data_IF_025042153420
#
_entry.id   IF_025042153420
#
_cell.length_a   1.000
_cell.length_b   1.000
_cell.length_c   1.000
_cell.angle_alpha   90.00
_cell.angle_beta   90.00
_cell.angle_gamma   90.00
#
_symmetry.space_group_name_H-M   'P 1'
#
loop_
_entity.id
_entity.type
_entity.pdbx_description
1 polymer ?
#
# COMPACT_ATOMS: atom_id res chain seq x y z
N UNK A 1 11.34 -29.34 -9.74
CA UNK A 1 11.47 -29.00 -11.15
C UNK A 1 11.01 -27.97 -11.28
N UNK A 2 9.87 -27.42 -10.43
CA UNK A 2 8.92 -25.79 -10.87
C UNK A 2 10.36 -24.89 -10.80
N UNK A 3 11.53 -25.14 -9.74
CA UNK A 3 11.91 -23.78 -8.90
C UNK A 3 13.33 -22.71 -10.07
N UNK A 4 13.17 -23.34 -11.43
CA UNK A 4 14.29 -22.87 -11.72
C UNK A 4 13.64 -22.28 -13.51
N UNK A 5 12.14 -22.29 -13.54
CA UNK A 5 11.71 -21.25 -14.97
C UNK A 5 11.61 -19.64 -13.97
N UNK A 6 12.04 -19.02 -15.48
CA UNK A 6 11.92 -17.80 -15.33
C UNK A 6 10.86 -16.97 -14.70
N UNK A 7 9.65 -17.68 -15.19
CA UNK A 7 8.10 -17.01 -14.68
C UNK A 7 8.17 -17.30 -13.62
N UNK A 8 8.46 -18.49 -12.96
CA UNK A 8 7.89 -18.70 -11.23
C UNK A 8 8.85 -17.29 -10.55
N UNK A 9 9.97 -17.16 -11.17
CA UNK A 9 10.63 -16.47 -10.20
C UNK A 9 10.32 -15.07 -10.19
N UNK A 10 9.85 -14.53 -11.52
CA UNK A 10 9.11 -13.30 -11.43
C UNK A 10 8.02 -13.41 -11.00
N UNK A 11 7.14 -14.13 -10.79
CA UNK A 11 6.15 -14.31 -9.96
C UNK A 11 6.48 -14.21 -8.36
N UNK A 12 7.39 -14.39 -7.95
CA UNK A 12 8.17 -14.19 -6.60
C UNK A 12 8.22 -12.86 -6.19
N UNK A 13 9.18 -12.29 -7.23
CA UNK A 13 9.71 -11.01 -7.21
C UNK A 13 8.17 -10.10 -7.17
N UNK A 14 7.41 -10.55 -7.62
CA UNK A 14 6.26 -9.20 -7.86
C UNK A 14 5.12 -9.76 -6.77
N UNK A 15 4.92 -10.94 -6.46
CA UNK A 15 4.03 -11.77 -5.61
C UNK A 15 4.35 -11.48 -3.89
N UNK A 16 5.55 -11.84 -3.72
CA UNK A 16 6.04 -11.40 -2.19
C UNK A 16 6.16 -10.11 -1.67
N UNK A 17 6.54 -8.33 -2.61
CA UNK A 17 6.56 -7.44 -1.79
C UNK A 17 5.16 -6.72 -1.93
N UNK A 18 4.59 -7.54 -2.89
CA UNK A 18 2.85 -7.12 -2.56
C UNK A 18 2.00 -7.90 -1.72
N UNK A 19 2.38 -8.71 -1.55
CA UNK A 19 1.78 -9.73 -0.04
C UNK A 19 2.30 -8.69 1.54
N UNK A 20 3.38 -8.41 1.18
CA UNK A 20 4.01 -7.44 2.42
C UNK A 20 3.11 -6.22 2.52
N UNK A 21 3.11 -5.33 1.23
CA UNK A 21 2.69 -4.28 1.47
C UNK A 21 1.52 -4.24 1.59
N UNK A 22 0.71 -5.34 1.40
CA UNK A 22 -1.19 -5.72 1.25
C UNK A 22 -1.55 -5.88 2.82
N UNK A 23 -0.36 -6.40 3.22
CA UNK A 23 -0.37 -6.38 4.91
C UNK A 23 -0.26 -5.45 6.04
N UNK A 24 1.06 -5.25 6.01
CA UNK A 24 2.11 -4.09 6.50
C UNK A 24 1.21 -2.51 6.71
N UNK A 25 0.62 -2.28 5.20
CA UNK A 25 0.56 -0.84 5.16
C UNK A 25 -0.78 -0.48 5.35
N UNK A 26 -1.89 -1.30 5.08
CA UNK A 26 -3.02 -1.46 6.07
C UNK A 26 -3.42 -2.02 7.29
N UNK A 27 -2.40 -2.38 7.71
CA UNK A 27 -2.41 -2.78 9.38
C UNK A 27 -1.55 -1.38 10.08
N UNK A 28 -0.71 -0.14 9.39
CA UNK A 28 -0.08 0.94 9.39
C UNK A 28 -1.18 2.15 9.49
N UNK A 29 -1.94 1.76 8.88
CA UNK A 29 -3.43 2.81 8.64
C UNK A 29 -4.25 3.04 9.78
N UNK A 30 -4.44 1.48 10.02
CA UNK A 30 -5.45 1.06 11.05
C UNK A 30 -4.93 1.24 12.73
N UNK A 31 -4.08 1.14 12.66
CA UNK A 31 -3.24 1.60 13.96
C UNK A 31 -3.11 2.83 14.31
N UNK A 32 -2.79 3.67 13.14
CA UNK A 32 -2.78 5.60 12.88
C UNK A 32 -4.13 5.91 13.51
N UNK A 33 -5.25 5.13 12.78
CA UNK A 33 -6.74 6.02 12.36
C UNK A 33 -7.10 5.20 14.27
N UNK A 34 -6.56 4.33 14.38
CA UNK A 34 -7.06 3.54 16.10
C UNK A 34 -6.74 4.42 17.23
N UNK A 35 -5.44 5.14 16.65
CA UNK A 35 -4.99 6.12 17.97
C UNK A 35 -5.20 7.46 17.89
N UNK A 36 -6.11 7.96 16.84
CA UNK A 36 -6.76 9.21 16.82
C UNK A 36 -6.96 9.73 18.37
N UNK A 37 -6.76 11.39 19.03
CA UNK A 37 -7.56 11.00 20.00
C UNK A 37 -9.43 11.79 19.73
N UNK A 38 -9.25 12.03 18.39
CA UNK A 38 -10.44 12.87 18.14
C UNK A 38 -11.70 11.26 17.27
N UNK A 39 -12.88 11.39 18.02
CA UNK A 39 -13.54 10.32 17.47
C UNK A 39 -14.18 11.12 16.33
N UNK A 40 -14.80 12.34 15.86
CA UNK A 40 -14.51 12.69 14.15
C UNK A 40 -13.52 12.67 13.47
N UNK A 41 -12.58 12.47 13.72
CA UNK A 41 -10.91 12.45 13.02
C UNK A 41 -11.26 11.35 12.66
N UNK A 42 -11.43 10.29 13.25
CA UNK A 42 -11.15 8.63 13.09
C UNK A 42 -12.62 8.29 12.14
N UNK A 43 -13.75 9.19 12.17
CA UNK A 43 -14.72 8.63 11.34
C UNK A 43 -14.61 9.10 10.02
N UNK A 44 -14.08 10.07 9.74
CA UNK A 44 -13.33 10.86 8.64
C UNK A 44 -12.85 9.75 8.24
N UNK A 45 -11.27 9.78 8.44
CA UNK A 45 -10.42 9.02 8.06
C UNK A 45 -10.83 7.34 7.57
N UNK A 46 -11.71 6.81 8.32
CA UNK A 46 -12.28 5.78 7.84
C UNK A 46 -13.14 5.69 6.36
N UNK A 47 -13.97 6.88 6.73
CA UNK A 47 -14.30 7.37 5.15
C UNK A 47 -13.56 7.20 3.88
N UNK A 48 -12.61 8.67 4.15
CA UNK A 48 -11.65 8.42 3.10
C UNK A 48 -10.58 7.36 2.41
N UNK A 49 -10.26 6.82 3.56
CA UNK A 49 -9.85 4.89 2.86
C UNK A 49 -10.56 4.54 2.48
N UNK A 50 -12.58 3.99 2.28
CA UNK A 50 -13.24 3.73 1.84
C UNK A 50 -13.62 3.83 0.81
N UNK A 51 -13.32 5.47 0.06
CA UNK A 51 -13.38 6.19 -0.66
C UNK A 51 -12.93 5.30 -2.33
N UNK A 52 -11.72 5.01 -1.96
CA UNK A 52 -11.13 4.06 -3.58
C UNK A 52 -11.68 2.89 -3.95
N UNK A 53 -12.19 2.25 -2.76
CA UNK A 53 -12.47 0.74 -2.77
C UNK A 53 -14.01 0.92 -3.17
N UNK A 54 -14.73 2.08 -3.41
CA UNK A 54 -16.26 2.13 -3.92
C UNK A 54 -16.58 2.39 -5.69
N UNK A 55 -14.65 2.87 -6.39
CA UNK A 55 -14.15 2.83 -7.37
C UNK A 55 -14.69 1.76 -8.35
N UNK A 56 -15.01 1.20 -9.31
CA UNK A 56 -14.86 0.25 -10.05
C UNK A 56 -13.61 0.12 -10.35
N UNK A 57 -13.00 -0.81 -10.40
CA UNK A 57 -11.58 -1.40 -10.43
C UNK A 57 -11.08 -1.24 -11.98
N UNK A 58 -11.98 -1.41 -13.30
CA UNK A 58 -11.86 -1.13 -14.52
C UNK A 58 -11.21 0.63 -14.60
N UNK A 59 -11.85 1.48 -13.57
CA UNK A 59 -11.42 3.40 -13.46
C UNK A 59 -10.07 2.55 -13.10
N UNK A 60 -9.96 2.16 -11.64
CA UNK A 60 -8.72 2.36 -11.03
C UNK A 60 -7.79 1.98 -11.86
N UNK A 61 -7.56 0.58 -13.15
CA UNK A 61 -7.04 0.65 -14.09
C UNK A 61 -6.73 1.21 -14.96
N UNK A 62 -7.07 1.63 -15.61
CA UNK A 62 -7.55 3.16 -16.69
C UNK A 62 -6.54 3.98 -16.04
N UNK A 63 -6.90 4.64 -14.88
CA UNK A 63 -5.87 5.82 -14.41
C UNK A 63 -4.29 5.31 -14.00
N UNK A 64 -3.89 3.98 -13.65
CA UNK A 64 -2.10 3.55 -13.57
C UNK A 64 -2.52 3.49 -15.24
N UNK A 65 -2.71 3.03 -16.58
CA UNK A 65 -2.36 2.64 -17.78
C UNK A 65 -2.19 4.49 -18.06
N UNK A 66 -2.73 5.93 -17.81
CA UNK A 66 -2.70 6.86 -17.98
C UNK A 66 -1.38 7.50 -17.18
N UNK A 67 -1.10 6.80 -15.78
CA UNK A 67 -0.20 7.30 -15.40
C UNK A 67 1.03 6.75 -15.95
N UNK A 68 0.92 5.42 -16.33
CA UNK A 68 2.04 4.48 -16.95
C UNK A 68 2.27 4.66 -18.65
N UNK A 69 1.62 5.82 -19.34
CA UNK A 69 1.45 6.04 -20.42
C UNK A 69 3.42 6.56 -21.09
N UNK A 70 3.64 5.39 -22.29
CA UNK A 70 5.24 6.02 -23.14
C UNK A 70 5.09 6.87 -23.43
N UNK A 71 3.88 8.18 -23.49
CA UNK A 71 3.81 9.28 -23.98
C UNK A 71 4.89 9.95 -22.89
N UNK A 72 5.97 11.09 -23.67
CA UNK A 72 6.75 12.12 -22.74
C UNK A 72 6.32 13.27 -21.80
N UNK A 73 4.80 13.33 -22.11
CA UNK A 73 4.34 14.31 -21.25
C UNK A 73 3.64 13.36 -19.85
N UNK A 74 3.56 12.18 -20.31
CA UNK A 74 2.66 10.84 -18.75
C UNK A 74 3.30 11.18 -17.91
N UNK A 75 2.35 11.23 -16.59
CA UNK A 75 2.72 11.73 -15.61
C UNK A 75 4.27 11.06 -14.54
N UNK A 76 4.37 9.95 -14.57
CA UNK A 76 5.50 9.17 -14.17
C UNK A 76 6.77 9.60 -15.48
N UNK A 77 6.81 9.81 -16.44
CA UNK A 77 7.99 10.31 -17.58
C UNK A 77 7.94 11.59 -17.33
N UNK A 78 7.33 12.60 -17.09
CA UNK A 78 7.28 13.99 -15.89
C UNK A 78 8.26 14.15 -15.00
N UNK A 79 7.81 13.20 -13.79
CA UNK A 79 8.36 12.73 -12.59
C UNK A 79 10.09 12.48 -12.54
N UNK A 80 10.14 11.29 -13.34
CA UNK A 80 11.53 10.99 -13.65
C UNK A 80 12.39 12.27 -14.57
N UNK A 81 11.81 12.90 -14.73
CA UNK A 81 12.43 13.86 -15.78
C UNK A 81 12.90 14.75 -15.17
N UNK A 82 12.17 15.01 -14.10
CA UNK A 82 11.94 16.13 -12.94
C UNK A 82 13.10 15.48 -12.11
N UNK A 83 13.29 14.31 -11.90
CA UNK A 83 14.68 14.21 -11.30
C UNK A 83 15.85 13.72 -11.91
N UNK A 84 16.04 14.37 -13.00
CA UNK A 84 17.19 14.46 -13.79
C UNK A 84 17.54 13.26 -15.24
N UNK A 85 16.74 11.96 -14.38
CA UNK A 85 16.96 10.67 -15.02
C UNK A 85 16.31 10.40 -16.74
N UNK A 86 16.11 11.15 -17.40
CA UNK A 86 14.94 11.45 -18.62
C UNK A 86 15.45 12.52 -19.37
N UNK A 87 15.98 12.52 -20.62
CA UNK A 87 15.47 13.48 -21.49
C UNK A 87 14.38 14.47 -22.17
N UNK A 88 14.36 15.32 -22.42
CA UNK A 88 12.37 16.36 -22.67
C UNK A 88 12.05 15.42 -23.15
N UNK A 89 12.56 15.26 -24.15
CA UNK A 89 11.53 14.51 -25.16
C UNK A 89 11.49 12.76 -25.69
N UNK A 90 12.29 12.23 -24.29
CA UNK A 90 12.00 10.85 -23.94
C UNK A 90 10.98 10.18 -23.07
N UNK A 91 10.55 9.50 -23.77
CA UNK A 91 9.77 8.62 -22.87
C UNK A 91 9.72 7.02 -22.14
N UNK A 92 9.74 6.61 -21.25
CA UNK A 92 9.85 5.08 -20.75
C UNK A 92 8.23 4.36 -21.04
N UNK A 93 8.48 3.48 -21.88
CA UNK A 93 7.19 2.23 -22.03
C UNK A 93 7.42 1.39 -20.53
N UNK A 94 6.32 1.65 -19.49
CA UNK A 94 6.74 0.95 -18.23
C UNK A 94 6.37 0.10 -18.06
N UNK A 95 5.15 -0.92 -19.35
CA UNK A 95 4.44 -1.78 -18.77
C UNK A 95 4.29 -2.75 -20.19
N UNK A 96 5.61 -2.80 -21.42
CA UNK A 96 5.43 -3.29 -22.52
C UNK A 96 6.63 -4.42 -22.49
N UNK A 97 7.32 -4.45 -21.43
CA UNK A 97 8.27 -5.63 -20.96
C UNK A 97 8.76 -6.40 -19.37
N UNK A 98 7.67 -6.95 -19.67
CA UNK A 98 7.48 -8.02 -17.64
C UNK A 98 9.01 -8.51 -17.06
N UNK A 99 10.12 -8.37 -18.23
CA UNK A 99 11.26 -8.68 -17.45
C UNK A 99 11.96 -7.42 -17.14
N UNK A 100 11.92 -6.31 -17.58
CA UNK A 100 12.62 -5.22 -17.96
C UNK A 100 12.56 -4.37 -16.06
N UNK A 101 13.42 -3.50 -15.05
CA UNK A 101 13.36 -3.62 -13.80
C UNK A 101 12.24 -2.20 -13.48
N UNK A 102 12.16 -1.54 -14.70
CA UNK A 102 11.28 -0.29 -14.25
C UNK A 102 9.81 -1.32 -14.72
N UNK A 103 9.62 -1.78 -15.71
CA UNK A 103 8.05 -2.53 -15.62
C UNK A 103 7.81 -3.39 -14.10
N UNK A 104 9.02 -3.98 -13.69
CA UNK A 104 8.73 -4.66 -12.55
C UNK A 104 8.38 -3.70 -11.08
N UNK A 105 9.14 -2.66 -11.80
CA UNK A 105 8.62 -1.32 -10.45
C UNK A 105 7.53 -1.17 -10.69
N UNK A 106 7.27 -0.48 -11.64
CA UNK A 106 5.84 -0.04 -12.14
C UNK A 106 4.71 -0.66 -11.74
N UNK A 107 4.54 -2.21 -11.85
CA UNK A 107 3.74 -2.95 -11.07
C UNK A 107 3.86 -3.15 -9.89
N UNK A 108 5.11 -3.09 -9.07
CA UNK A 108 5.01 -2.92 -7.53
C UNK A 108 4.43 -1.49 -6.87
N UNK A 109 4.56 -0.60 -7.76
CA UNK A 109 4.09 0.83 -7.15
C UNK A 109 2.64 1.08 -7.67
N UNK A 110 2.05 0.19 -8.58
CA UNK A 110 0.55 0.38 -8.62
C UNK A 110 -0.23 0.03 -7.40
N UNK A 111 -0.62 1.22 -7.41
CA UNK A 111 -1.81 1.04 -6.12
C UNK A 111 -1.32 1.76 -5.15
N UNK A 112 -0.06 2.77 -5.30
CA UNK A 112 0.39 3.16 -3.71
C UNK A 112 -0.73 4.25 -3.75
N UNK A 113 -0.66 4.16 -2.43
CA UNK A 113 0.18 4.29 -0.67
C UNK A 113 -0.39 2.61 -0.30
N UNK A 114 -1.08 2.06 -1.36
CA UNK A 114 -1.51 0.76 -0.78
C UNK A 114 -2.20 0.48 0.26
N UNK A 115 -2.93 1.61 0.26
CA UNK A 115 -3.87 1.76 1.75
C UNK A 115 -5.01 0.33 2.31
N UNK A 116 -5.18 -0.04 0.89
CA UNK A 116 -6.78 -1.49 1.31
C UNK A 116 -7.54 -1.02 2.16
N UNK A 117 -8.67 -0.18 1.45
CA UNK A 117 -8.89 0.17 3.01
C UNK A 117 -10.09 -0.76 3.60
N UNK A 118 -10.43 -1.98 2.75
CA UNK A 118 -11.17 -3.29 3.31
C UNK A 118 -10.64 -3.53 4.65
N UNK A 119 -9.43 -4.22 3.95
CA UNK A 119 -8.19 -3.86 5.08
C UNK A 119 -8.45 -3.65 6.38
N UNK A 120 -7.98 -2.00 6.20
CA UNK A 120 -7.95 -1.20 6.84
C UNK A 120 -9.12 -1.54 7.96
N UNK A 121 -10.18 -1.76 7.36
CA UNK A 121 -11.44 -2.09 8.24
C UNK A 121 -11.42 -3.10 8.79
N UNK A 122 -10.93 -4.02 8.24
CA UNK A 122 -10.64 -5.75 9.04
C UNK A 122 -10.07 -5.48 10.20
N UNK A 123 -8.77 -4.97 10.13
CA UNK A 123 -7.78 -4.60 11.12
C UNK A 123 -8.49 -3.57 12.57
N UNK A 124 -8.72 -2.79 12.07
CA UNK A 124 -9.57 -1.55 12.72
C UNK A 124 -10.92 -2.28 13.78
N UNK A 125 -11.21 -3.26 12.95
CA UNK A 125 -12.82 -4.36 13.49
C UNK A 125 -11.81 -5.23 15.11
N UNK A 126 -10.63 -5.52 14.68
CA UNK A 126 -9.76 -6.14 14.92
C UNK A 126 -9.29 -5.78 16.75
N UNK A 127 -8.59 -4.24 16.44
CA UNK A 127 -8.18 -3.36 17.31
C UNK A 127 -9.34 -3.33 18.32
N UNK A 128 -10.59 -2.75 17.85
CA UNK A 128 -11.63 -2.56 18.58
C UNK A 128 -12.05 -3.84 19.54
N UNK A 129 -12.42 -4.98 19.49
CA UNK A 129 -12.25 -6.61 20.05
C UNK A 129 -11.62 -6.67 21.16
N UNK A 130 -10.57 -5.91 21.12
CA UNK A 130 -9.17 -6.21 22.47
C UNK A 130 -10.18 -5.10 23.43
N UNK A 131 -10.00 -6.20 24.68
CA UNK A 131 -10.29 -5.76 25.92
C UNK A 131 -9.60 -4.75 26.33
N UNK A 132 -10.42 -4.12 27.40
CA UNK A 132 -9.53 -2.44 27.88
C UNK A 132 -8.74 -3.57 29.08
N UNK A 133 -8.69 -4.05 29.39
CA UNK A 133 -7.90 -4.94 30.33
C UNK A 133 -6.83 -4.78 29.89
N UNK A 134 -6.12 -5.36 29.02
CA UNK A 134 -5.34 -5.84 27.75
C UNK A 134 -4.00 -4.24 28.35
N UNK A 135 -5.09 -3.32 27.45
CA UNK A 135 -4.42 -2.11 27.62
C UNK A 135 -3.54 -1.48 28.62
N UNK A 136 -4.87 -1.51 29.91
CA UNK A 136 -4.26 -1.28 31.67
C UNK A 136 -3.32 -2.17 32.35
N UNK A 137 -3.17 -3.67 31.90
CA UNK A 137 -2.25 -4.60 31.92
C UNK A 137 -1.02 -4.14 31.16
N UNK A 138 -0.97 -3.66 29.95
CA UNK A 138 0.21 -3.35 29.23
C UNK A 138 0.67 -1.79 29.77
N UNK A 139 0.00 -1.05 30.22
CA UNK A 139 0.10 0.02 31.02
C UNK A 139 0.70 0.17 32.25
N UNK A 140 0.43 -0.60 33.15
CA UNK A 140 1.09 -1.14 34.34
C UNK A 140 2.58 -1.60 34.15
N UNK A 141 2.90 -2.28 33.20
CA UNK A 141 3.87 -3.05 32.64
C UNK A 141 5.24 -1.82 32.12
N UNK A 142 4.86 -1.12 32.25
CA UNK A 142 5.37 0.25 31.48
C UNK A 142 5.09 0.25 29.98
N UNK A 143 4.64 -0.48 29.30
CA UNK A 143 4.59 -0.26 27.88
C UNK A 143 4.36 0.57 27.42
N UNK A 144 5.41 1.15 26.55
CA UNK A 144 5.07 2.15 25.47
C UNK A 144 4.28 1.83 24.17
N UNK A 145 4.12 3.06 23.26
CA UNK A 145 3.13 2.63 22.28
C UNK A 145 3.45 1.82 21.46
N UNK A 146 4.92 1.86 21.13
CA UNK A 146 5.69 0.26 20.04
C UNK A 146 5.62 -0.65 20.49
N UNK A 147 5.74 -1.03 21.97
CA UNK A 147 5.57 -2.20 22.82
C UNK A 147 4.24 -3.13 23.10
N UNK A 148 3.21 -1.63 23.25
CA UNK A 148 1.46 -2.37 23.24
C UNK A 148 0.89 -2.78 21.30
N UNK A 149 1.72 -1.86 20.49
CA UNK A 149 1.02 -2.88 18.49
C UNK A 149 1.71 -4.30 19.10
N UNK A 150 2.85 -4.38 19.20
CA UNK A 150 3.53 -5.56 19.41
C UNK A 150 3.29 -6.97 20.43
N UNK A 151 2.56 -6.52 21.92
CA UNK A 151 2.41 -7.43 22.44
C UNK A 151 0.79 -7.42 22.56
N UNK A 152 -0.16 -6.53 21.98
CA UNK A 152 -1.08 -6.54 22.43
C UNK A 152 -2.33 -6.29 21.20
N UNK A 153 -1.51 -5.55 20.14
CA UNK A 153 -2.25 -5.55 19.07
C UNK A 153 -2.13 -6.61 17.85
N UNK A 154 -0.73 -7.06 17.73
CA UNK A 154 -0.48 -7.99 16.96
C UNK A 154 -0.52 -9.57 17.88
#
# INVERSE_FOLDING_TARGET
MLRNQPRFRLKLIIQIPRLITGIFVPLIYAEIIFNMKSLKAQSVYRLLVLLPVVAPGVVFNLVWKQIYNSDPSAIMNSLVRAFGLLGENEGINWLNAIKSAHTIFAILFMGFPWIGGSQVLVYMAGLLNIPKEMFEAADLDGAGAFKKIWYVHI
#
